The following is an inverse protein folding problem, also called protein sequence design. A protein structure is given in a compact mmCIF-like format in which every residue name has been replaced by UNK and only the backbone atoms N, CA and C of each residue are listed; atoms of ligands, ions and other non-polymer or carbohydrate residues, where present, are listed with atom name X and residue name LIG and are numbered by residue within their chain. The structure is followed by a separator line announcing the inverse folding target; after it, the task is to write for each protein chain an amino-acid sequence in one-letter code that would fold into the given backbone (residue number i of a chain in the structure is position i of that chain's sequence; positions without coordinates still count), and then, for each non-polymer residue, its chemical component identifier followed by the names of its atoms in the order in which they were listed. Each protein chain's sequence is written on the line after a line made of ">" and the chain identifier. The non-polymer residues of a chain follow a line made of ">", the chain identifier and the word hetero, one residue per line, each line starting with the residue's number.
data_IF_494063835856
#
_entry.id   IF_494063835856
#
_cell.length_a   1.000
_cell.length_b   1.000
_cell.length_c   1.000
_cell.angle_alpha   90.00
_cell.angle_beta   90.00
_cell.angle_gamma   90.00
#
_symmetry.space_group_name_H-M   'P 1'
#
loop_
_entity.id
_entity.type
_entity.pdbx_description
1 polymer ?
#
# COMPACT_ATOMS: atom_id res chain seq x y z
N UNK A 1 -3.09 -20.20 -20.71
CA UNK A 1 -3.54 -20.39 -19.40
C UNK A 1 -3.45 -19.13 -18.08
N UNK A 2 -4.64 -19.09 -17.49
CA UNK A 2 -4.68 -17.90 -16.56
C UNK A 2 -3.30 -17.75 -15.84
N UNK A 3 -2.59 -17.29 -15.57
CA UNK A 3 -1.01 -16.96 -14.90
C UNK A 3 -1.40 -17.13 -13.37
N UNK A 4 -0.51 -17.63 -12.89
CA UNK A 4 -0.93 -17.76 -11.66
C UNK A 4 0.15 -17.06 -10.66
N UNK A 5 -0.15 -15.30 -10.83
CA UNK A 5 0.48 -14.46 -10.35
C UNK A 5 0.08 -14.23 -9.30
N UNK A 6 0.71 -13.31 -8.13
CA UNK A 6 0.38 -12.67 -7.06
C UNK A 6 -0.48 -11.81 -7.19
N UNK A 7 -1.26 -11.48 -6.33
CA UNK A 7 -2.47 -10.23 -6.23
C UNK A 7 -2.31 -9.18 -4.93
N UNK A 8 -2.35 -7.61 -5.56
CA UNK A 8 -1.76 -6.95 -4.78
C UNK A 8 -3.28 -6.04 -4.04
N UNK A 9 -3.46 -6.17 -2.73
CA UNK A 9 -4.84 -6.19 -2.26
C UNK A 9 -4.42 -4.52 -1.51
N UNK A 10 -5.70 -3.76 -1.46
CA UNK A 10 -5.43 -2.72 -0.35
C UNK A 10 -6.35 -3.19 0.80
N UNK A 11 -5.99 -3.00 1.79
CA UNK A 11 -6.66 -3.43 3.23
C UNK A 11 -6.89 -2.34 4.07
N UNK A 12 -8.10 -2.94 4.65
CA UNK A 12 -8.69 -2.14 5.49
C UNK A 12 -8.24 -2.75 7.39
N UNK A 13 -8.35 -2.45 8.16
CA UNK A 13 -7.77 -2.78 9.25
C UNK A 13 -8.86 -1.59 10.56
N UNK A 14 -9.65 -2.20 11.54
CA UNK A 14 -9.89 -1.05 12.59
C UNK A 14 -8.81 -0.49 13.11
N UNK A 15 -9.26 0.98 13.14
CA UNK A 15 -8.51 1.92 13.77
C UNK A 15 -9.33 2.32 15.16
N UNK A 16 -8.41 2.87 16.45
CA UNK A 16 -8.84 3.40 17.36
C UNK A 16 -8.87 5.35 17.27
N UNK A 17 -10.02 5.65 17.30
CA UNK A 17 -9.87 7.15 17.41
C UNK A 17 -10.86 7.69 16.35
N UNK A 18 -10.97 8.96 16.42
CA UNK A 18 -12.01 9.68 15.20
C UNK A 18 -10.69 10.35 13.96
N UNK A 19 -11.94 10.81 13.03
CA UNK A 19 -11.40 10.76 11.86
C UNK A 19 -10.82 12.15 11.90
N UNK A 20 -9.48 12.61 10.92
CA UNK A 20 -8.88 13.82 11.04
C UNK A 20 -8.64 14.31 9.52
N UNK A 21 -9.05 13.00 8.98
CA UNK A 21 -9.25 13.26 7.24
C UNK A 21 -10.68 13.87 6.96
N UNK A 22 -10.93 14.82 5.86
CA UNK A 22 -12.06 15.11 5.21
C UNK A 22 -13.02 14.03 4.81
N UNK A 23 -12.46 12.94 3.73
CA UNK A 23 -12.91 11.80 3.51
C UNK A 23 -13.35 10.81 4.41
N UNK A 24 -12.91 10.90 5.46
CA UNK A 24 -13.24 9.87 6.74
C UNK A 24 -12.40 8.80 6.32
N UNK A 25 -11.18 8.51 5.37
CA UNK A 25 -10.47 7.37 5.55
C UNK A 25 -9.64 7.37 6.36
N UNK A 26 -9.16 8.41 7.28
CA UNK A 26 -8.83 7.73 8.14
C UNK A 26 -9.14 6.64 9.70
N UNK A 27 -10.51 6.48 9.44
CA UNK A 27 -11.31 5.57 10.46
C UNK A 27 -10.84 4.27 10.28
N UNK A 28 -9.96 4.26 9.33
CA UNK A 28 -8.71 2.97 8.60
C UNK A 28 -7.71 2.47 9.28
N UNK A 29 -7.40 1.95 9.52
CA UNK A 29 -5.83 1.30 8.81
C UNK A 29 -5.54 0.87 7.93
N UNK A 30 -4.93 2.21 6.76
CA UNK A 30 -4.54 0.83 5.58
C UNK A 30 -3.52 0.64 5.60
N UNK A 31 -3.30 -0.83 4.49
CA UNK A 31 -2.25 -1.35 4.69
C UNK A 31 -2.03 -2.35 2.76
N UNK A 32 -1.29 -2.43 2.02
CA UNK A 32 -1.05 -3.65 1.15
C UNK A 32 -0.94 -4.66 1.42
N UNK A 33 -1.44 -5.52 1.18
CA UNK A 33 -1.52 -7.11 1.10
C UNK A 33 -0.66 -7.68 -0.66
N UNK A 34 0.05 -8.31 -0.60
CA UNK A 34 0.38 -9.14 -1.48
C UNK A 34 0.59 -10.79 -0.98
N UNK A 35 -0.58 -11.25 -1.89
CA UNK A 35 -0.93 -12.51 -1.41
C UNK A 35 -0.87 -13.56 -2.92
N UNK A 36 -0.85 -14.76 -2.52
CA UNK A 36 -0.99 -16.14 -3.96
C UNK A 36 -2.55 -15.99 -4.43
N UNK A 37 -2.45 -16.20 -5.93
CA UNK A 37 -3.70 -16.09 -6.33
C UNK A 37 -4.94 -17.32 -5.77
N UNK A 38 -4.51 -18.72 -5.48
CA UNK A 38 -5.12 -19.43 -4.76
C UNK A 38 -4.59 -19.62 -3.46
N UNK A 39 -5.48 -19.18 -2.49
CA UNK A 39 -5.18 -19.17 -0.83
C UNK A 39 -5.95 -20.23 -0.20
N UNK A 40 -5.14 -20.93 0.47
CA UNK A 40 -5.87 -22.25 1.61
C UNK A 40 -5.48 -21.82 3.04
N UNK A 41 -5.86 -22.35 3.99
CA UNK A 41 -5.53 -22.12 5.54
C UNK A 41 -4.04 -21.89 5.64
N UNK A 42 -3.05 -22.17 5.27
CA UNK A 42 -1.72 -22.15 5.47
C UNK A 42 -1.43 -21.00 4.98
N UNK A 43 -2.00 -20.49 3.59
CA UNK A 43 -1.09 -19.45 2.64
C UNK A 43 -0.97 -18.31 3.21
N UNK A 44 0.47 -18.17 3.42
CA UNK A 44 0.90 -16.50 3.99
C UNK A 44 0.70 -16.12 2.04
N UNK A 45 1.37 -14.37 2.72
CA UNK A 45 1.42 -13.52 1.85
C UNK A 45 2.38 -12.41 2.70
N UNK A 46 2.80 -11.31 2.44
CA UNK A 46 3.21 -10.27 2.46
C UNK A 46 2.35 -8.92 2.99
N UNK A 47 2.21 -8.29 4.06
CA UNK A 47 1.47 -7.12 4.51
C UNK A 47 2.88 -5.55 4.45
N UNK A 48 2.32 -4.93 3.93
CA UNK A 48 2.67 -3.61 4.13
C UNK A 48 2.71 -2.68 4.59
N UNK A 49 2.79 -1.51 5.62
CA UNK A 49 2.00 -0.64 6.25
C UNK A 49 2.98 -0.04 6.82
N UNK A 50 2.42 1.45 7.01
CA UNK A 50 2.69 2.69 7.61
C UNK A 50 2.17 2.57 8.71
N UNK A 51 2.35 2.35 10.40
CA UNK A 51 2.07 2.47 11.35
C UNK A 51 2.69 3.57 12.46
N UNK A 52 1.91 4.22 13.57
CA UNK A 52 2.64 4.31 14.69
C UNK A 52 3.18 3.62 15.47
N UNK A 53 4.78 3.99 15.88
CA UNK A 53 5.77 3.11 16.98
C UNK A 53 4.92 3.00 18.12
N UNK A 54 5.01 2.01 19.13
CA UNK A 54 4.39 1.54 20.14
C UNK A 54 4.78 2.75 21.17
N UNK A 55 4.02 3.59 21.66
CA UNK A 55 4.09 4.64 22.64
C UNK A 55 4.85 5.72 22.42
N UNK A 56 4.88 5.79 20.62
CA UNK A 56 5.48 7.23 20.05
C UNK A 56 4.43 7.47 19.32
N UNK A 57 4.87 9.34 19.13
CA UNK A 57 4.29 9.77 18.10
C UNK A 57 4.78 9.57 16.37
N UNK A 58 5.63 8.28 16.41
CA UNK A 58 6.40 8.60 15.19
C UNK A 58 5.98 7.66 14.66
N UNK A 59 6.05 7.79 13.01
CA UNK A 59 5.75 6.67 12.02
C UNK A 59 7.06 5.95 11.29
N UNK A 60 6.45 4.30 11.34
CA UNK A 60 7.15 3.23 11.26
C UNK A 60 6.79 2.95 9.78
N UNK A 61 7.26 2.25 8.85
CA UNK A 61 6.92 1.60 7.76
C UNK A 61 7.17 0.11 8.40
N UNK A 62 6.61 -0.92 7.93
CA UNK A 62 6.95 -2.60 8.50
C UNK A 62 6.42 -3.48 6.83
N UNK A 63 7.38 -4.35 6.61
CA UNK A 63 6.77 -5.17 5.51
C UNK A 63 7.42 -6.69 6.18
N UNK A 64 6.03 -7.55 6.50
CA UNK A 64 6.05 -8.57 7.28
C UNK A 64 5.47 -9.75 6.46
N UNK A 65 5.83 -10.72 6.33
CA UNK A 65 5.06 -12.15 6.26
C UNK A 65 3.94 -12.31 6.85
N UNK A 66 2.45 -12.49 6.54
CA UNK A 66 1.67 -12.35 7.19
C UNK A 66 0.38 -13.81 7.36
N UNK A 67 -0.23 -14.11 7.24
CA UNK A 67 -1.35 -15.36 7.43
C UNK A 67 -2.51 -14.48 6.68
N UNK A 68 -2.83 -15.20 5.20
CA UNK A 68 -4.15 -14.87 4.42
C UNK A 68 -5.66 -15.20 5.43
N UNK A 69 -5.29 -16.32 6.02
CA UNK A 69 -6.50 -15.93 7.06
C UNK A 69 -7.29 -14.14 7.95
N UNK A 70 -8.37 -14.62 8.34
CA UNK A 70 -8.68 -13.35 9.37
C UNK A 70 -7.91 -13.07 10.78
N UNK A 71 -7.09 -12.64 10.82
CA UNK A 71 -6.68 -11.95 11.84
C UNK A 71 -7.06 -11.09 12.55
N UNK A 72 -7.36 -11.10 13.97
CA UNK A 72 -7.76 -9.48 14.54
C UNK A 72 -7.44 -8.26 14.19
N UNK A 73 -8.12 -7.51 13.65
CA UNK A 73 -8.50 -6.07 13.04
C UNK A 73 -8.50 -6.30 11.45
N UNK A 74 -8.17 -7.10 10.92
CA UNK A 74 -8.57 -6.68 9.50
C UNK A 74 -10.30 -6.73 9.34
N UNK A 75 -10.89 -6.08 8.52
CA UNK A 75 -11.78 -5.75 8.23
C UNK A 75 -12.25 -6.43 6.63
N UNK A 76 -11.83 -5.73 5.66
CA UNK A 76 -11.93 -5.91 4.21
C UNK A 76 -10.69 -5.86 3.72
N UNK A 77 -10.47 -7.07 2.38
CA UNK A 77 -9.39 -6.30 1.76
C UNK A 77 -9.75 -6.15 -0.13
N UNK A 78 -9.22 -5.38 -0.69
CA UNK A 78 -10.21 -5.12 -2.40
C UNK A 78 -8.42 -5.53 -3.40
N UNK A 79 -8.94 -6.53 -3.86
CA UNK A 79 -7.70 -6.70 -5.03
C UNK A 79 -7.81 -5.33 -6.13
N UNK A 80 -6.36 -4.95 -6.16
CA UNK A 80 -6.55 -4.05 -7.19
C UNK A 80 -5.28 -3.76 -8.32
N UNK A 81 -4.96 -5.46 -8.30
CA UNK A 81 -3.69 -5.72 -9.37
C UNK A 81 -3.16 -7.05 -9.30
N UNK A 82 -2.97 -7.25 -10.41
CA UNK A 82 -1.96 -9.08 -10.42
C UNK A 82 -0.45 -8.41 -10.45
N UNK A 83 0.39 -8.88 -9.68
CA UNK A 83 1.48 -8.58 -9.65
C UNK A 83 2.60 -9.55 -11.03
N UNK A 84 3.39 -8.45 -11.33
CA UNK A 84 4.35 -8.75 -12.28
C UNK A 84 5.43 -9.37 -12.14
N UNK A 85 5.86 -8.27 -11.67
CA UNK A 85 6.83 -8.14 -10.40
C UNK A 85 7.48 -8.07 -9.12
N UNK A 86 7.37 -9.39 -8.27
CA UNK A 86 6.95 -9.26 -6.82
C UNK A 86 8.53 -8.42 -5.94
N UNK A 87 9.84 -7.97 -6.65
CA UNK A 87 11.00 -7.73 -6.11
C UNK A 87 10.20 -6.34 -6.61
N UNK A 88 10.18 -5.90 -7.93
CA UNK A 88 10.14 -4.65 -7.94
C UNK A 88 9.27 -3.61 -7.23
N UNK A 89 7.62 -4.26 -7.37
CA UNK A 89 6.57 -4.18 -6.48
C UNK A 89 6.99 -3.79 -4.96
N UNK A 90 7.89 -5.01 -4.20
CA UNK A 90 8.26 -4.31 -3.08
C UNK A 90 9.17 -3.56 -2.61
N UNK A 91 9.88 -2.86 -4.03
CA UNK A 91 11.16 -1.76 -3.88
C UNK A 91 10.18 -0.44 -4.25
N UNK A 92 9.25 -0.59 -5.24
CA UNK A 92 8.40 0.44 -4.65
C UNK A 92 7.86 0.99 -3.50
N UNK A 93 6.90 0.10 -3.07
CA UNK A 93 6.36 -0.01 -1.43
C UNK A 93 7.13 0.60 -0.71
N UNK A 94 8.75 0.53 -0.54
CA UNK A 94 9.77 1.02 0.36
C UNK A 94 10.01 2.69 0.02
N UNK A 95 9.93 2.45 -1.11
CA UNK A 95 10.12 3.72 -1.73
C UNK A 95 9.16 5.29 -1.96
N UNK A 96 7.97 4.52 -1.38
CA UNK A 96 6.59 5.21 -0.77
C UNK A 96 7.23 5.84 -0.18
N UNK A 97 7.37 5.87 1.16
CA UNK A 97 7.88 6.51 2.33
C UNK A 97 8.76 7.45 1.96
N UNK A 98 9.64 7.45 1.05
CA UNK A 98 10.85 8.22 1.16
C UNK A 98 10.35 9.54 -0.08
N UNK A 99 9.35 9.20 -0.74
CA UNK A 99 8.81 10.49 -1.37
C UNK A 99 7.90 11.84 -0.41
N UNK A 100 7.47 11.29 0.15
CA UNK A 100 6.64 12.46 1.27
C UNK A 100 8.16 13.43 1.53
N UNK A 101 8.93 13.06 2.09
CA UNK A 101 9.83 13.81 2.66
C UNK A 101 10.43 15.18 1.75
N UNK A 102 10.36 14.98 0.97
CA UNK A 102 9.98 16.85 -0.08
C UNK A 102 8.29 17.45 0.12
N UNK A 103 8.03 18.18 0.85
CA UNK A 103 6.78 18.80 0.62
C UNK A 103 6.15 19.06 -0.29
N UNK A 104 5.14 19.02 -0.77
CA UNK A 104 3.35 19.84 -0.20
C UNK A 104 3.97 21.02 -0.61
N UNK A 105 2.96 21.59 -1.43
CA UNK A 105 1.58 21.75 -2.08
C UNK A 105 1.72 20.94 -3.32
N UNK A 106 2.06 20.84 -3.93
CA UNK A 106 1.88 20.39 -5.32
C UNK A 106 0.94 19.16 -5.46
N UNK A 107 1.43 18.33 -4.50
CA UNK A 107 0.36 16.61 -4.47
C UNK A 107 -0.52 16.95 -3.87
N UNK A 108 -1.35 17.76 -2.77
CA UNK A 108 -2.85 17.67 -2.74
C UNK A 108 -3.21 18.82 -3.78
N UNK A 109 -2.25 19.74 -4.34
CA UNK A 109 -3.23 20.47 -5.53
C UNK A 109 -3.36 19.33 -6.82
N UNK A 110 -2.83 18.42 -6.83
CA UNK A 110 -2.82 17.81 -7.90
C UNK A 110 -3.71 16.42 -7.81
N UNK A 111 -3.97 16.23 -6.85
CA UNK A 111 -5.02 15.11 -6.36
C UNK A 111 -6.35 16.01 -6.35
N UNK A 112 -6.59 16.83 -5.41
CA UNK A 112 -7.97 17.68 -5.88
C UNK A 112 -8.72 18.35 -6.67
N UNK A 113 -7.75 18.07 -8.01
CA UNK A 113 -8.35 18.70 -9.13
C UNK A 113 -8.02 16.84 -10.14
N UNK A 114 -9.13 16.61 -10.65
CA UNK A 114 -9.70 15.38 -11.42
C UNK A 114 -8.21 15.36 -12.73
N UNK A 115 -7.26 15.63 -12.22
CA UNK A 115 -6.03 15.37 -13.63
C UNK A 115 -5.36 14.75 -14.09
N UNK A 116 -5.20 13.31 -14.38
CA UNK A 116 -4.06 12.62 -14.81
C UNK A 116 -2.92 13.04 -15.51
N UNK A 117 -3.02 14.16 -16.06
CA UNK A 117 -1.73 14.81 -17.18
C UNK A 117 -0.77 15.88 -15.58
N UNK A 118 -1.55 16.62 -14.67
CA UNK A 118 -0.61 17.20 -13.80
C UNK A 118 0.24 16.65 -12.80
N UNK A 119 -0.29 15.20 -12.45
CA UNK A 119 0.61 14.53 -11.45
C UNK A 119 1.67 13.77 -12.12
N UNK A 120 1.77 13.68 -13.41
CA UNK A 120 2.93 12.87 -14.21
C UNK A 120 4.25 13.85 -14.64
N UNK A 121 3.63 15.53 -14.52
CA UNK A 121 5.05 16.03 -15.03
C UNK A 121 5.37 16.36 -13.33
N UNK A 122 4.55 16.93 -11.95
CA UNK A 122 5.03 16.60 -10.71
C UNK A 122 6.32 16.28 -10.54
N UNK A 123 5.47 14.50 -10.63
CA UNK A 123 6.39 13.39 -10.25
C UNK A 123 7.68 13.30 -11.54
N UNK A 124 7.62 13.64 -12.57
CA UNK A 124 9.00 13.88 -13.21
C UNK A 124 10.21 14.50 -13.12
N UNK A 125 9.33 16.26 -12.16
CA UNK A 125 10.35 16.85 -11.93
C UNK A 125 11.08 16.97 -10.61
N UNK A 126 9.93 16.13 -9.82
CA UNK A 126 10.87 15.90 -8.52
C UNK A 126 11.68 14.53 -8.15
N UNK A 127 11.40 13.56 -9.15
CA UNK A 127 11.75 12.38 -9.24
C UNK A 127 13.37 12.91 -9.92
N UNK A 128 13.91 13.42 -11.08
CA UNK A 128 14.87 14.31 -11.60
C UNK A 128 15.68 15.12 -10.53
N UNK A 129 15.14 15.28 -9.90
CA UNK A 129 15.86 16.53 -8.78
C UNK A 129 16.33 14.91 -7.78
N UNK A 130 15.61 14.01 -7.37
CA UNK A 130 15.96 13.21 -6.65
C UNK A 130 17.54 12.11 -7.15
N UNK A 131 17.17 12.29 -8.47
CA UNK A 131 18.10 11.20 -9.07
C UNK A 131 19.59 12.32 -9.52
N UNK A 132 19.14 13.41 -9.03
CA UNK A 132 20.26 14.63 -9.10
C UNK A 132 20.81 14.27 -7.98
N UNK A 133 20.42 14.36 -6.79
CA UNK A 133 20.85 14.18 -5.25
C UNK A 133 21.26 13.29 -5.19
N UNK A 134 20.80 11.90 -5.43
CA UNK A 134 21.53 10.60 -5.20
C UNK A 134 22.48 10.33 -6.15
N UNK A 135 22.66 11.04 -7.43
CA UNK A 135 23.76 10.84 -8.11
C UNK A 135 24.77 11.65 -8.24
N UNK A 136 24.80 12.72 -7.44
CA UNK A 136 26.34 13.08 -6.84
C UNK A 136 27.06 12.93 -5.62
N UNK A 137 26.85 11.63 -5.53
CA UNK A 137 28.13 10.90 -4.56
C UNK A 137 28.95 10.68 -5.56
N UNK A 138 30.52 11.28 -5.41
CA UNK A 138 32.50 11.28 -5.84
C UNK A 138 32.39 9.68 -4.96
N UNK A 139 31.92 8.65 -5.85
CA UNK A 139 32.39 7.19 -5.19
C UNK A 139 34.35 7.71 -5.00
N UNK A 140 34.96 6.98 -3.99
CA UNK A 140 36.41 6.97 -3.86
C UNK A 140 36.43 5.67 -4.64
N UNK A 141 37.15 5.49 -5.70
CA UNK A 141 37.50 4.89 -6.25
C UNK A 141 38.95 3.79 -5.31
N UNK A 142 37.67 2.71 -5.38
CA UNK A 142 38.70 1.48 -5.44
C UNK A 142 37.39 0.03 -5.39
N UNK A 143 37.49 -0.57 -6.33
CA UNK A 143 37.03 -1.93 -5.68
C UNK A 143 38.34 -3.06 -6.03
N UNK A 144 38.23 -4.06 -5.07
CA UNK A 144 37.31 -5.45 -5.55
C UNK A 144 36.80 -6.25 -5.26
N UNK A 145 36.19 -6.98 -6.17
CA UNK A 145 35.34 -7.74 -6.15
C UNK A 145 35.28 -8.96 -4.91
N UNK A 146 34.04 -9.21 -4.47
CA UNK A 146 33.54 -10.50 -3.32
C UNK A 146 32.21 -10.44 -3.39
N UNK A 147 30.80 -11.46 -3.62
CA UNK A 147 29.96 -11.43 -2.74
C UNK A 147 29.08 -10.95 -2.29
N UNK A 148 28.58 -10.88 -2.87
CA UNK A 148 26.98 -10.87 -2.44
C UNK A 148 26.83 -12.35 -1.13
N UNK A 149 26.50 -11.80 -0.03
CA UNK A 149 25.59 -11.89 0.18
C UNK A 149 25.32 -10.64 1.54
N UNK A 150 23.81 -10.13 1.58
CA UNK A 150 23.19 -9.36 3.06
C UNK A 150 21.59 -9.35 2.81
N UNK A 151 21.02 -10.76 3.88
CA UNK A 151 19.51 -10.46 4.26
C UNK A 151 20.13 -9.26 5.10
N UNK A 152 18.94 -9.01 5.94
CA UNK A 152 18.74 -7.72 6.72
C UNK A 152 17.92 -6.42 6.06
N UNK A 153 16.48 -6.39 6.48
CA UNK A 153 15.90 -5.34 7.31
C UNK A 153 16.78 -3.60 7.20
N UNK A 154 16.54 -3.00 5.90
CA UNK A 154 17.32 -2.03 5.86
C UNK A 154 15.99 -0.92 6.23
N UNK A 155 16.41 -0.31 7.93
CA UNK A 155 15.88 0.44 8.26
C UNK A 155 15.34 1.12 7.57
N UNK A 156 14.31 1.68 6.70
CA UNK A 156 13.61 2.42 6.04
C UNK A 156 13.25 3.73 6.97
N UNK A 157 13.90 5.25 6.45
CA UNK A 157 14.24 6.04 7.23
C UNK A 157 13.35 6.50 8.07
N UNK A 158 12.58 6.51 9.46
CA UNK A 158 12.32 7.02 10.41
C UNK A 158 11.61 8.58 9.90
N UNK A 159 10.20 8.60 9.50
CA UNK A 159 9.43 10.05 9.94
C UNK A 159 9.37 9.98 10.95
N UNK A 160 10.04 11.62 11.22
CA UNK A 160 9.48 12.32 12.51
C UNK A 160 8.45 13.54 12.08
N UNK A 161 7.57 13.69 13.02
CA UNK A 161 6.88 14.88 12.43
C UNK A 161 6.57 15.38 11.76
N UNK A 162 6.40 14.88 10.14
CA UNK A 162 5.59 15.37 9.02
C UNK A 162 4.57 15.59 9.47
N UNK A 163 3.50 17.02 9.68
CA UNK A 163 2.17 16.80 9.69
C UNK A 163 1.32 16.28 8.38
N UNK A 164 0.43 15.55 8.62
CA UNK A 164 -0.30 14.96 7.79
C UNK A 164 0.04 14.19 7.22
N UNK A 165 1.22 13.38 7.57
CA UNK A 165 1.71 11.99 7.09
C UNK A 165 0.99 10.56 8.27
N UNK A 166 0.57 9.52 7.21
CA UNK A 166 0.14 8.59 7.82
C UNK A 166 0.33 7.43 6.74
N UNK A 167 -0.63 6.39 7.58
CA UNK A 167 -0.78 5.08 6.77
C UNK A 167 -1.37 5.71 4.71
N UNK A 168 -2.62 6.73 4.95
CA UNK A 168 -3.14 6.69 3.91
C UNK A 168 -2.25 7.95 2.75
N UNK A 169 -1.43 8.62 2.95
CA UNK A 169 -0.75 9.32 2.56
C UNK A 169 0.62 8.65 2.16
N UNK A 170 1.35 7.84 2.66
CA UNK A 170 1.80 6.73 1.76
C UNK A 170 1.55 5.86 0.72
N UNK A 171 0.11 5.26 1.52
CA UNK A 171 -0.24 4.87 -0.05
C UNK A 171 -0.66 5.23 -0.93
N UNK A 172 -1.36 6.63 -1.21
CA UNK A 172 -1.60 7.35 -2.42
C UNK A 172 0.46 7.58 -3.01
N UNK A 173 1.34 7.83 -2.26
CA UNK A 173 2.56 7.76 -2.58
C UNK A 173 2.95 6.36 -3.05
N UNK A 174 2.85 5.65 -2.85
CA UNK A 174 3.32 4.28 -3.02
C UNK A 174 2.78 3.75 -4.67
N UNK A 175 1.18 3.96 -4.92
CA UNK A 175 0.58 4.09 -5.88
C UNK A 175 0.91 4.41 -6.79
N UNK A 176 1.34 5.65 -6.71
CA UNK A 176 2.11 6.80 -7.74
C UNK A 176 3.19 6.15 -7.68
N UNK A 177 4.03 5.50 -7.00
CA UNK A 177 5.61 5.09 -7.60
C UNK A 177 5.50 3.64 -8.75
N UNK A 178 4.23 2.90 -8.51
CA UNK A 178 3.76 1.66 -8.91
C UNK A 178 3.30 2.59 -10.52
N UNK A 179 2.68 3.19 -10.68
CA UNK A 179 1.84 3.45 -12.04
C UNK A 179 2.90 4.32 -12.91
N UNK A 180 4.26 4.71 -11.93
CA UNK A 180 5.07 4.87 -12.88
C UNK A 180 5.43 4.20 -13.58
N UNK A 181 5.84 2.77 -13.61
CA UNK A 181 6.39 1.78 -14.02
C UNK A 181 5.41 0.51 -14.47
N UNK A 182 5.28 0.31 -16.05
CA UNK A 182 4.43 -0.40 -16.38
C UNK A 182 5.02 -1.90 -16.25
N UNK A 183 6.30 -2.35 -15.50
CA UNK A 183 7.22 -3.40 -15.52
C UNK A 183 6.26 -4.52 -14.55
N UNK A 184 5.58 -3.78 -13.23
CA UNK A 184 5.45 -4.17 -12.27
C UNK A 184 4.42 -4.47 -11.85
N UNK A 185 3.29 -4.24 -13.07
CA UNK A 185 2.27 -4.94 -12.50
C UNK A 185 1.88 -5.33 -14.00
N UNK A 186 0.89 -5.98 -14.09
CA UNK A 186 -0.22 -6.43 -15.10
C UNK A 186 -1.29 -5.72 -14.89
N UNK A 187 -2.43 -6.37 -15.56
CA UNK A 187 -3.93 -6.11 -15.25
C UNK A 187 -4.05 -4.82 -13.69
N UNK A 188 -4.00 -3.52 -13.27
CA UNK A 188 -4.32 -3.29 -12.52
C UNK A 188 -5.07 -1.69 -12.19
N UNK A 189 -5.42 -1.48 -11.07
CA UNK A 189 -6.10 -0.35 -11.06
C UNK A 189 -5.46 0.45 -9.88
N UNK A 190 -4.64 1.28 -10.38
CA UNK A 190 -3.71 2.10 -9.64
C UNK A 190 -4.34 3.79 -9.36
N UNK A 191 -5.30 3.96 -9.38
CA UNK A 191 -5.87 4.95 -8.62
C UNK A 191 -6.25 4.99 -7.25
N UNK A 192 -5.78 5.67 -6.94
CA UNK A 192 -6.10 6.30 -5.24
C UNK A 192 -7.53 5.96 -4.79
N UNK A 193 -8.22 7.44 -5.73
CA UNK A 193 -9.57 7.29 -5.21
C UNK A 193 -10.53 6.57 -6.01
N UNK A 194 -10.20 5.36 -6.75
CA UNK A 194 -10.70 4.37 -6.82
C UNK A 194 -10.96 3.22 -6.06
N UNK A 195 -9.62 3.09 -5.78
CA UNK A 195 -9.44 2.00 -4.70
C UNK A 195 -9.63 2.53 -3.30
N UNK A 196 -9.80 3.60 -2.94
CA UNK A 196 -10.47 4.43 -1.15
C UNK A 196 -11.75 3.89 -1.53
N UNK A 197 -12.46 4.69 -2.68
CA UNK A 197 -14.33 4.19 -2.82
C UNK A 197 -14.42 2.59 -2.40
N UNK A 198 -13.81 2.34 -3.09
CA UNK A 198 -14.21 0.61 -3.63
C UNK A 198 -13.83 0.16 -2.03
N UNK A 199 -12.78 0.47 -1.21
CA UNK A 199 -12.35 -0.73 -0.44
C UNK A 199 -13.43 -0.19 1.16
N UNK A 200 -13.83 1.41 1.07
CA UNK A 200 -14.60 2.07 1.93
C UNK A 200 -16.37 1.56 2.00
N UNK A 201 -16.57 1.68 0.78
CA UNK A 201 -17.79 1.15 0.42
C UNK A 201 -18.27 -0.33 0.73
N UNK A 202 -17.11 -1.07 0.45
CA UNK A 202 -17.17 -2.70 1.01
C UNK A 202 -17.59 -3.13 2.19
N UNK A 203 -16.66 -1.88 2.77
CA UNK A 203 -16.32 -2.14 4.46
C UNK A 203 -17.32 -2.14 4.79
N UNK A 204 -18.26 -0.74 4.22
CA UNK A 204 -19.59 -0.42 4.76
C UNK A 204 -20.59 -1.46 4.53
N UNK A 205 -20.82 -1.88 2.98
CA UNK A 205 -21.61 -3.03 2.93
C UNK A 205 -21.52 -3.78 3.95
N UNK A 206 -20.22 -4.55 3.73
CA UNK A 206 -20.08 -5.73 5.12
C UNK A 206 -20.95 -5.09 6.68
N UNK A 207 -20.42 -3.99 7.01
CA UNK A 207 -20.74 -3.49 7.95
C UNK A 207 -22.71 -3.82 8.44
N UNK A 208 -23.24 -2.98 7.22
CA UNK A 208 -24.80 -3.22 7.41
C UNK A 208 -25.08 -4.82 6.85
N UNK A 209 -24.28 -5.55 6.70
CA UNK A 209 -24.52 -7.13 6.77
C UNK A 209 -24.20 -7.89 7.84
N UNK A 210 -24.09 -7.17 9.43
CA UNK A 210 -23.77 -7.62 10.57
C UNK A 210 -22.43 -8.55 10.33
N UNK A 211 -21.70 -8.15 9.19
CA UNK A 211 -20.29 -9.11 9.66
C UNK A 211 -18.99 -8.85 10.79
N UNK A 212 -19.14 -8.07 11.17
CA UNK A 212 -19.07 -7.15 12.13
C UNK A 212 -19.39 -7.31 13.34
N UNK A 213 -20.42 -7.25 13.69
CA UNK A 213 -21.58 -7.18 14.45
C UNK A 213 -21.42 -9.36 15.57
N UNK A 214 -21.03 -9.64 15.01
CA UNK A 214 -21.34 -10.97 15.03
C UNK A 214 -22.56 -11.73 15.10
N UNK A 215 -23.26 -11.29 13.86
CA UNK A 215 -24.91 -11.17 13.78
C UNK A 215 -24.27 -11.95 12.29
N UNK A 216 -24.68 -13.00 11.99
CA UNK A 216 -24.93 -13.65 10.92
C UNK A 216 -24.12 -14.92 10.44
N UNK A 217 -23.96 -15.41 9.29
CA UNK A 217 -23.99 -16.81 8.69
C UNK A 217 -22.64 -16.47 8.30
N UNK A 218 -21.14 -16.02 8.37
CA UNK A 218 -20.32 -15.32 8.31
C UNK A 218 -19.20 -16.22 8.76
N UNK A 219 -18.21 -17.26 7.91
CA UNK A 219 -16.88 -17.61 7.93
C UNK A 219 -15.73 -16.72 8.35
N UNK A 220 -15.81 -16.89 9.68
CA UNK A 220 -15.03 -15.29 10.60
C UNK A 220 -13.38 -15.94 10.98
N UNK A 221 -13.10 -16.94 9.84
CA UNK A 221 -11.60 -17.60 9.50
C UNK A 221 -11.01 -16.75 7.94
N UNK A 222 -12.15 -16.66 7.35
CA UNK A 222 -11.73 -15.62 6.27
C UNK A 222 -11.84 -14.41 6.14
N UNK A 223 -11.59 -13.66 5.51
CA UNK A 223 -11.16 -12.26 5.07
C UNK A 223 -11.72 -11.78 3.85
N UNK A 224 -13.04 -11.08 4.23
CA UNK A 224 -13.78 -10.51 3.23
C UNK A 224 -12.98 -10.09 1.86
N UNK A 225 -13.29 -10.34 0.92
CA UNK A 225 -12.22 -9.82 -0.45
C UNK A 225 -13.25 -9.62 -1.79
N UNK A 226 -12.95 -8.65 -1.90
CA UNK A 226 -13.62 -7.89 -3.35
C UNK A 226 -12.33 -7.54 -4.32
N UNK A 227 -13.16 -7.88 -5.30
CA UNK A 227 -12.45 -8.07 -6.71
C UNK A 227 -12.70 -6.77 -7.07
N UNK A 228 -11.75 -5.68 -7.57
CA UNK A 228 -11.74 -4.14 -8.09
C UNK A 228 -11.85 -4.59 -9.23
N UNK A 229 -11.12 -5.38 -9.93
CA UNK A 229 -11.06 -5.80 -11.38
C UNK A 229 -11.97 -6.71 -12.29
N UNK A 230 -12.97 -7.26 -11.43
CA UNK A 230 -14.40 -7.66 -11.83
C UNK A 230 -15.14 -7.59 -11.39
N UNK A 231 -15.14 -6.32 -10.01
CA UNK A 231 -16.40 -5.71 -9.53
C UNK A 231 -17.43 -7.17 -8.90
N UNK A 232 -16.45 -7.81 -8.14
CA UNK A 232 -17.43 -8.67 -7.95
C UNK A 232 -16.53 -9.32 -6.31
N UNK A 233 -17.75 -9.77 -5.52
CA UNK A 233 -17.19 -10.39 -4.33
C UNK A 233 -16.56 -11.87 -4.63
N UNK A 234 -15.01 -12.49 -3.94
CA UNK A 234 -14.62 -13.33 -4.19
C UNK A 234 -14.80 -14.41 -2.79
N UNK A 235 -14.52 -13.42 -1.70
CA UNK A 235 -14.87 -14.50 -0.46
C UNK A 235 -15.48 -13.29 0.11
N UNK A 236 -16.67 -14.15 1.18
CA UNK A 236 -17.93 -13.52 1.85
C UNK A 236 -17.33 -12.93 3.23
#
# INVERSE_FOLDING_TARGET
>A
MPSDKARLYVALYVRGGGPKMPGQEDNYHWAFLVAPKNENKDSTGTRYHAKNAPGQSTWVFEEKSTSMTATNMILVRVMIGKVNDPQALAAKLRQGVLVVRMEDEAIQSAYSVGGGKSIKKIFKYKFELLRRILGSSSLPSSTPSSLYPLPILVPVPFINDEPGWNCVTWLQSALALIAQDTSVMETSTLNWETAKAAAMQYCEKKTGQGRFSGEGDFDTSKVPTFDLLQGKETIK
#
